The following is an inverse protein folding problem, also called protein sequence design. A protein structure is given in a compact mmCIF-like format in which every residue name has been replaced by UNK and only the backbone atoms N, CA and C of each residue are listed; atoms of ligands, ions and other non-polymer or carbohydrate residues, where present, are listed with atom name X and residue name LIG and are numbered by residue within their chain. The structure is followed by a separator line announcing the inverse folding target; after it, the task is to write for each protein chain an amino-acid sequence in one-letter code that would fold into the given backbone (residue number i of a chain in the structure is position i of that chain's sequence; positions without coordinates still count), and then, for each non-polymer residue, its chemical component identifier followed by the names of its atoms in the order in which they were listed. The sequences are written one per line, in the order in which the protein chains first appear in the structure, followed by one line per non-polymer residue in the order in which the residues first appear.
data_IF_823400610705
#
_entry.id   IF_823400610705
#
_cell.length_a   1.000
_cell.length_b   1.000
_cell.length_c   1.000
_cell.angle_alpha   90.00
_cell.angle_beta   90.00
_cell.angle_gamma   90.00
#
_symmetry.space_group_name_H-M   'P 1'
#
loop_
_entity.id
_entity.type
_entity.pdbx_description
1 polymer ?
#
# COMPACT_ATOMS: atom_id res chain seq x y z
N UNK A 1 3.69 11.32 -7.44
CA UNK A 1 3.40 10.08 -7.43
C UNK A 1 4.15 8.78 -7.90
N UNK A 2 5.14 8.40 -7.01
CA UNK A 2 5.88 6.97 -8.08
C UNK A 2 5.00 5.43 -7.93
N UNK A 3 5.23 4.56 -8.70
CA UNK A 3 4.67 3.75 -9.32
C UNK A 3 5.39 2.60 -9.51
N UNK A 4 5.20 1.27 -8.78
CA UNK A 4 6.09 -0.19 -8.40
C UNK A 4 5.78 -1.15 -9.46
N UNK A 5 6.27 -1.72 -10.39
CA UNK A 5 5.97 -2.77 -11.06
C UNK A 5 6.46 -4.11 -10.52
N UNK A 6 5.66 -4.94 -9.65
CA UNK A 6 5.95 -6.70 -10.05
C UNK A 6 4.56 -7.36 -9.41
N UNK A 7 4.04 -7.67 -10.74
CA UNK A 7 2.80 -8.00 -10.89
C UNK A 7 3.42 -9.54 -11.80
N UNK A 8 2.78 -11.10 -11.22
CA UNK A 8 3.11 -11.62 -11.86
C UNK A 8 1.56 -12.41 -12.16
N UNK A 9 0.83 -11.95 -13.78
CA UNK A 9 -0.55 -11.94 -14.26
C UNK A 9 -0.74 -13.96 -14.18
N UNK A 10 -1.24 -14.79 -13.58
CA UNK A 10 -1.19 -15.64 -14.29
C UNK A 10 -2.73 -15.68 -14.73
N UNK A 11 -3.48 -16.68 -15.42
CA UNK A 11 -4.64 -16.85 -16.21
C UNK A 11 -5.78 -16.84 -15.70
N UNK A 12 -6.32 -15.64 -16.12
CA UNK A 12 -7.85 -14.64 -14.98
C UNK A 12 -8.22 -14.63 -13.67
N UNK A 13 -6.75 -14.38 -12.73
CA UNK A 13 -6.81 -13.72 -11.42
C UNK A 13 -5.57 -12.68 -11.82
N UNK A 14 -5.36 -11.56 -10.99
CA UNK A 14 -4.29 -10.69 -10.79
C UNK A 14 -3.62 -11.25 -9.37
N UNK A 15 -2.49 -12.02 -8.96
CA UNK A 15 -2.04 -12.23 -8.09
C UNK A 15 -0.52 -10.96 -7.61
N UNK A 16 -0.90 -10.34 -6.65
CA UNK A 16 0.12 -9.16 -6.55
C UNK A 16 0.96 -9.53 -5.64
N UNK A 17 2.68 -9.70 -5.63
CA UNK A 17 3.24 -9.50 -4.70
C UNK A 17 4.16 -8.24 -4.91
N UNK A 18 3.95 -7.39 -3.71
CA UNK A 18 5.00 -5.96 -4.11
C UNK A 18 5.81 -5.51 -2.82
N UNK A 19 6.80 -4.96 -3.13
CA UNK A 19 7.54 -4.70 -1.89
C UNK A 19 7.91 -3.19 -2.08
N UNK A 20 7.37 -2.79 -1.39
CA UNK A 20 7.19 -0.90 -1.09
C UNK A 20 8.43 -0.31 -0.34
N UNK A 21 9.03 0.12 -0.65
CA UNK A 21 10.23 0.81 0.23
C UNK A 21 9.96 2.35 0.21
N UNK A 22 9.70 2.85 1.48
CA UNK A 22 10.30 4.12 1.72
C UNK A 22 10.94 4.83 1.75
N UNK A 23 11.82 5.59 0.82
CA UNK A 23 13.16 6.22 0.95
C UNK A 23 13.20 7.34 1.87
N UNK A 24 14.16 6.89 2.42
CA UNK A 24 14.68 8.77 3.30
C UNK A 24 14.74 9.75 2.36
N UNK A 25 14.10 10.56 3.00
CA UNK A 25 13.46 11.73 2.56
C UNK A 25 14.65 13.15 1.77
N UNK A 26 15.78 12.66 2.49
CA UNK A 26 17.16 13.28 2.38
C UNK A 26 17.50 13.37 1.00
N UNK A 27 17.34 12.93 -0.10
CA UNK A 27 17.91 12.94 -1.20
C UNK A 27 16.37 13.40 -2.59
N UNK A 28 16.29 14.35 -2.99
CA UNK A 28 15.50 15.12 -4.19
C UNK A 28 15.81 14.75 -5.56
N UNK A 29 16.47 13.58 -5.57
CA UNK A 29 16.27 12.80 -7.06
C UNK A 29 15.84 12.21 -8.13
N UNK A 30 14.89 11.56 -7.40
CA UNK A 30 13.55 11.45 -8.02
C UNK A 30 13.03 11.67 -8.42
N UNK A 31 12.84 12.62 -9.24
CA UNK A 31 12.11 13.14 -10.13
C UNK A 31 11.42 12.21 -11.34
N UNK A 32 10.69 11.45 -10.93
CA UNK A 32 9.86 9.89 -11.95
C UNK A 32 9.24 10.70 -12.31
N UNK A 33 8.94 10.79 -14.00
CA UNK A 33 7.95 11.09 -15.05
C UNK A 33 6.44 10.43 -14.91
N UNK A 34 5.69 11.17 -14.78
CA UNK A 34 4.06 10.64 -14.96
C UNK A 34 4.13 9.69 -15.63
N UNK A 35 4.53 8.18 -15.24
CA UNK A 35 4.27 6.76 -16.11
C UNK A 35 2.51 6.66 -15.41
N UNK A 36 1.62 6.82 -16.17
CA UNK A 36 0.24 6.44 -16.80
C UNK A 36 0.03 5.26 -16.28
N UNK A 37 -0.98 4.89 -15.28
CA UNK A 37 -1.34 4.28 -14.78
C UNK A 37 -1.36 2.97 -15.75
N UNK A 38 -0.98 1.64 -15.57
CA UNK A 38 -1.42 0.61 -16.08
C UNK A 38 -2.08 -1.12 -15.25
N UNK A 39 -2.77 -1.54 -15.86
CA UNK A 39 -3.58 -2.44 -14.79
C UNK A 39 -2.48 -3.46 -13.89
N UNK A 40 -2.43 -3.41 -12.46
CA UNK A 40 -1.59 -3.78 -12.00
C UNK A 40 -0.71 -3.11 -11.23
N UNK A 41 -0.68 -1.84 -11.67
CA UNK A 41 0.50 -0.81 -11.32
C UNK A 41 -0.57 -0.76 -9.63
N UNK A 42 0.33 -0.68 -8.66
CA UNK A 42 0.28 -0.20 -6.64
C UNK A 42 0.93 0.76 -6.88
N UNK A 43 0.23 1.70 -5.99
CA UNK A 43 0.06 3.13 -5.39
C UNK A 43 0.21 3.30 -3.94
N UNK A 44 0.85 4.15 -3.27
CA UNK A 44 0.42 5.20 -1.94
C UNK A 44 0.43 6.48 -2.43
N UNK A 45 -0.95 6.93 -1.80
CA UNK A 45 -2.02 8.25 -1.74
C UNK A 45 -0.30 9.03 -1.36
N UNK A 46 -0.22 10.33 -1.67
CA UNK A 46 0.62 11.15 -1.68
C UNK A 46 1.13 11.44 -0.19
N UNK A 47 2.09 11.59 0.60
CA UNK A 47 2.65 11.59 1.79
C UNK A 47 2.24 13.27 1.81
N UNK A 48 1.69 13.44 3.67
CA UNK A 48 1.38 14.68 3.64
C UNK A 48 2.90 15.66 4.52
N UNK A 49 2.78 16.96 4.48
CA UNK A 49 3.88 17.25 5.47
C UNK A 49 4.14 16.83 6.97
N UNK A 50 5.37 16.43 7.06
CA UNK A 50 5.35 15.18 8.62
C UNK A 50 5.39 15.93 9.88
N UNK A 51 4.56 16.51 10.85
CA UNK A 51 4.95 16.59 11.98
C UNK A 51 4.68 15.94 13.01
N UNK A 52 6.13 15.67 13.96
CA UNK A 52 6.58 15.10 14.69
C UNK A 52 5.32 14.88 15.55
N UNK A 53 5.02 13.82 15.96
CA UNK A 53 3.87 13.20 17.09
C UNK A 53 2.54 13.41 16.62
N UNK A 54 2.05 13.91 15.61
CA UNK A 54 0.72 13.98 14.70
C UNK A 54 0.67 12.32 13.65
N UNK A 55 -0.51 12.35 13.29
CA UNK A 55 -0.92 10.86 13.08
C UNK A 55 -1.29 11.09 11.44
N UNK A 56 -1.22 10.64 10.32
CA UNK A 56 -1.96 10.70 9.36
C UNK A 56 -2.11 9.51 8.24
N UNK A 57 -2.98 9.43 7.66
CA UNK A 57 -3.26 8.37 6.96
C UNK A 57 -3.22 8.40 5.68
N UNK A 58 -2.22 7.34 4.79
CA UNK A 58 -2.27 7.00 3.99
C UNK A 58 -2.87 5.54 3.10
N UNK A 59 -3.38 5.84 2.07
CA UNK A 59 -4.22 5.04 1.04
C UNK A 59 -3.01 4.14 0.13
N UNK A 60 -3.65 2.88 0.04
CA UNK A 60 -2.85 1.92 -0.75
C UNK A 60 -3.91 1.76 -1.62
N UNK A 61 -3.46 1.91 -3.15
CA UNK A 61 -4.38 1.45 -4.24
C UNK A 61 -3.59 0.72 -5.18
N UNK A 62 -4.64 -0.29 -6.20
CA UNK A 62 -4.01 -1.21 -7.40
C UNK A 62 -5.38 -0.36 -8.56
N UNK A 63 -4.94 -0.44 -9.61
CA UNK A 63 -5.55 -0.43 -11.04
C UNK A 63 -5.87 -1.50 -11.40
N UNK A 64 -7.34 -2.19 -11.10
CA UNK A 64 -7.93 -3.15 -11.61
C UNK A 64 -7.90 -3.24 -13.12
N UNK A 65 -8.38 -2.28 -13.61
CA UNK A 65 -8.59 -1.63 -14.79
C UNK A 65 -10.14 -2.69 -15.35
N UNK A 66 -10.73 -2.79 -13.90
CA UNK A 66 -12.04 -3.88 -14.17
C UNK A 66 -12.17 -4.90 -14.04
N UNK A 67 -10.67 -5.48 -13.85
CA UNK A 67 -10.59 -6.72 -13.77
C UNK A 67 -11.12 -7.20 -12.13
N UNK A 68 -11.72 -8.40 -11.79
CA UNK A 68 -11.77 -8.68 -10.09
C UNK A 68 -10.49 -9.04 -9.58
N UNK A 69 -10.11 -8.80 -8.02
CA UNK A 69 -9.15 -9.25 -7.51
C UNK A 69 -9.39 -10.06 -6.37
N UNK A 70 -8.79 -11.25 -6.41
CA UNK A 70 -9.33 -12.42 -6.02
C UNK A 70 -8.20 -12.31 -4.82
N UNK A 71 -7.07 -12.08 -4.65
CA UNK A 71 -6.83 -12.01 -3.32
C UNK A 71 -4.89 -11.26 -3.64
N UNK A 72 -4.63 -10.23 -3.06
CA UNK A 72 -3.21 -9.90 -2.44
C UNK A 72 -2.32 -10.39 -1.65
N UNK A 73 -1.00 -10.18 -1.89
CA UNK A 73 -0.13 -9.78 -0.41
C UNK A 73 1.09 -9.34 -0.61
N UNK A 74 1.45 -8.04 0.04
CA UNK A 74 2.67 -7.99 -0.18
C UNK A 74 3.46 -7.09 1.04
N UNK A 75 4.47 -6.42 1.10
CA UNK A 75 5.48 -5.83 2.21
C UNK A 75 5.53 -4.59 2.24
N UNK A 76 5.03 -4.06 2.75
CA UNK A 76 5.51 -2.28 3.28
C UNK A 76 6.85 -2.35 4.14
N UNK A 77 7.92 -1.50 3.42
CA UNK A 77 8.93 -1.32 4.05
C UNK A 77 8.80 0.52 4.58
N UNK A 78 9.56 0.56 5.65
CA UNK A 78 9.94 2.00 6.11
C UNK A 78 10.67 2.52 7.32
N UNK A 79 11.11 3.54 7.33
CA UNK A 79 12.34 4.01 8.05
C UNK A 79 11.42 4.13 9.74
N UNK A 80 11.55 3.91 10.68
CA UNK A 80 11.05 3.45 11.59
C UNK A 80 11.57 4.70 12.65
N UNK A 81 12.99 5.33 12.41
CA UNK A 81 13.54 6.87 12.94
C UNK A 81 13.00 7.54 12.43
N UNK A 82 11.61 7.50 11.55
CA UNK A 82 11.22 8.62 10.92
C UNK A 82 9.15 8.62 11.31
N UNK A 83 8.54 7.26 11.46
CA UNK A 83 7.38 7.04 11.25
C UNK A 83 7.14 5.50 11.44
N UNK A 84 6.03 5.26 12.73
CA UNK A 84 5.63 4.18 12.53
C UNK A 84 4.18 4.43 12.56
N UNK A 85 3.80 2.54 11.98
CA UNK A 85 1.97 2.43 12.34
C UNK A 85 1.53 2.84 13.84
N UNK A 86 0.69 3.30 13.81
CA UNK A 86 0.02 4.09 14.99
C UNK A 86 -0.78 2.73 15.29
N UNK A 87 -0.52 2.42 16.61
CA UNK A 87 -1.46 1.11 17.22
C UNK A 87 -1.11 -0.22 16.69
N UNK A 88 0.03 0.14 16.02
CA UNK A 88 0.62 -1.47 14.97
C UNK A 88 -0.43 -2.10 14.14
N UNK A 89 -1.11 -3.20 14.87
CA UNK A 89 -1.80 -3.79 13.51
C UNK A 89 -3.41 -2.85 13.40
N UNK A 90 -3.29 -2.22 14.72
CA UNK A 90 -5.15 -1.49 14.35
C UNK A 90 -5.21 -0.30 13.82
N UNK A 91 -3.59 0.24 13.64
CA UNK A 91 -3.27 1.17 12.43
C UNK A 91 -3.65 0.97 11.00
N UNK A 92 -3.89 -0.24 10.56
CA UNK A 92 -4.16 -0.20 9.41
C UNK A 92 -5.84 -1.45 9.11
N UNK A 93 -6.26 -0.74 8.22
CA UNK A 93 -7.52 -0.88 7.93
C UNK A 93 -7.89 -1.10 6.51
N UNK A 94 -9.01 -1.85 6.39
CA UNK A 94 -9.06 -2.58 4.88
C UNK A 94 -9.95 -0.75 4.28
N UNK A 95 -9.09 -0.75 2.83
CA UNK A 95 -9.89 0.44 2.03
C UNK A 95 -11.56 0.01 1.77
N UNK A 96 -12.20 1.16 0.89
CA UNK A 96 -13.30 0.95 1.13
C UNK A 96 -13.87 -0.09 -0.06
N UNK A 97 -12.92 -0.48 -1.20
CA UNK A 97 -12.90 -1.68 -1.90
C UNK A 97 -12.50 -2.93 -1.25
N UNK A 98 -11.35 -2.80 -0.19
CA UNK A 98 -10.46 -3.72 -0.12
C UNK A 98 -10.62 -4.67 0.88
N UNK A 99 -10.34 -5.83 1.30
CA UNK A 99 -10.27 -6.72 2.46
C UNK A 99 -8.86 -7.09 2.83
N UNK A 100 -9.05 -7.15 4.56
CA UNK A 100 -7.87 -8.27 5.27
C UNK A 100 -8.40 -9.09 5.76
N UNK A 101 -7.22 -10.25 5.46
CA UNK A 101 -7.60 -11.54 5.93
C UNK A 101 -6.11 -11.51 7.21
N UNK A 102 -5.39 -10.61 7.03
CA UNK A 102 -3.98 -10.34 8.20
C UNK A 102 -3.28 -9.34 7.98
N UNK A 103 -3.02 -8.96 9.19
CA UNK A 103 -2.29 -7.62 8.97
C UNK A 103 -0.86 -8.22 10.22
N UNK A 104 0.40 -7.51 9.58
CA UNK A 104 1.37 -8.40 11.04
C UNK A 104 2.38 -7.15 10.56
N UNK A 105 2.27 -6.35 11.68
CA UNK A 105 3.16 -5.04 11.78
C UNK A 105 4.22 -5.11 12.85
N UNK A 106 5.50 -4.94 12.51
CA UNK A 106 6.55 -4.54 13.48
C UNK A 106 7.20 -3.56 12.97
N UNK A 107 6.86 -2.43 13.98
CA UNK A 107 7.20 -1.18 13.95
C UNK A 107 9.04 -0.90 14.79
N UNK A 108 9.15 -2.21 15.32
CA UNK A 108 10.98 -1.96 15.39
C UNK A 108 11.50 -2.69 14.76
N UNK A 109 11.24 -3.45 13.46
CA UNK A 109 11.96 -3.70 12.44
C UNK A 109 11.60 -2.98 11.14
N UNK A 110 10.17 -1.72 11.13
CA UNK A 110 9.82 -0.90 10.04
C UNK A 110 9.40 -2.14 8.92
N UNK A 111 9.34 -2.98 9.02
CA UNK A 111 8.17 -3.52 7.75
C UNK A 111 6.81 -4.29 8.45
N UNK A 112 5.83 -4.06 7.71
CA UNK A 112 4.76 -4.77 7.61
C UNK A 112 4.44 -5.71 6.48
N UNK A 113 3.85 -7.10 6.86
CA UNK A 113 3.12 -7.93 5.60
C UNK A 113 2.03 -7.85 6.14
N UNK A 114 1.03 -7.94 4.81
CA UNK A 114 -1.12 -7.88 5.02
C UNK A 114 -0.69 -9.20 3.41
N UNK A 115 -1.88 -9.73 4.03
CA UNK A 115 -2.66 -10.48 3.18
C UNK A 115 -4.09 -10.37 3.06
N UNK A 116 -4.50 -10.19 2.07
CA UNK A 116 -6.08 -10.02 1.97
C UNK A 116 -6.40 -11.36 0.48
N UNK A 117 -8.32 -11.66 0.73
CA UNK A 117 -8.74 -12.56 -0.16
C UNK A 117 -10.06 -11.96 -0.14
N UNK A 118 -10.50 -12.18 -1.45
CA UNK A 118 -12.04 -10.91 -1.38
C UNK A 118 -12.80 -12.82 -1.61
N UNK A 119 -14.02 -12.41 -0.50
CA UNK A 119 -15.32 -13.79 -0.60
C UNK A 119 -16.56 -13.33 -0.59
N UNK A 120 -16.73 -11.90 -1.17
CA UNK A 120 -17.85 -11.30 -1.80
C UNK A 120 -17.90 -11.12 -2.70
N UNK A 121 -17.01 -10.91 -3.95
CA UNK A 121 -16.90 -10.39 -5.27
C UNK A 121 -16.99 -9.76 -5.46
N UNK A 122 -16.09 -8.36 -4.93
CA UNK A 122 -16.36 -7.07 -4.95
C UNK A 122 -15.78 -6.47 -7.14
N UNK A 123 -16.26 -6.35 -7.30
CA UNK A 123 -15.53 -5.41 -8.83
C UNK A 123 -14.23 -5.02 -8.83
N UNK A 124 -13.23 -5.15 -9.55
CA UNK A 124 -12.01 -4.08 -9.68
C UNK A 124 -12.67 -2.64 -10.35
N UNK A 125 -12.09 -1.90 -9.88
CA UNK A 125 -11.81 -0.32 -10.65
C UNK A 125 -10.66 0.10 -10.80
N UNK A 126 -10.39 1.29 -11.56
CA UNK A 126 -8.93 1.87 -11.57
C UNK A 126 -8.15 2.44 -10.52
N UNK A 127 -9.27 2.43 -9.49
CA UNK A 127 -9.06 3.37 -8.38
C UNK A 127 -9.33 2.58 -7.30
N UNK A 128 -8.66 1.06 -7.33
CA UNK A 128 -9.29 -0.13 -6.09
C UNK A 128 -8.96 0.47 -4.84
N UNK A 129 -9.61 0.77 -4.01
CA UNK A 129 -8.96 1.49 -2.46
C UNK A 129 -8.64 0.45 -1.89
N UNK A 130 -7.36 -0.59 -1.26
CA UNK A 130 -6.84 -1.65 -0.40
C UNK A 130 -6.85 -1.91 1.10
N UNK A 131 -6.48 -0.62 1.27
CA UNK A 131 -6.39 -0.63 2.23
C UNK A 131 -5.96 1.01 2.80
N UNK A 132 -6.00 1.19 4.21
CA UNK A 132 -5.92 2.23 4.91
C UNK A 132 -4.97 1.92 5.85
N UNK A 133 -3.51 2.96 5.94
CA UNK A 133 -2.50 2.98 6.98
C UNK A 133 -2.55 4.00 7.68
N UNK A 134 -3.00 4.31 9.27
CA UNK A 134 -2.35 5.32 9.69
C UNK A 134 -1.18 5.48 10.47
N UNK A 135 -0.31 6.18 10.37
CA UNK A 135 0.88 6.44 10.53
C UNK A 135 1.10 7.87 11.74
N UNK A 136 2.30 7.76 12.50
CA UNK A 136 2.51 8.26 13.73
C UNK A 136 3.97 9.27 12.70
N UNK A 137 4.36 10.43 13.07
CA UNK A 137 5.88 10.92 12.95
C UNK A 137 6.41 10.34 14.01
N UNK A 138 7.78 10.58 14.17
CA UNK A 138 8.18 10.05 15.00
C UNK A 138 9.87 11.38 15.28
#
# INVERSE_FOLDING_TARGET
MKRYNKVLLVNTFLLVFIIFTIPNINNPTSRGGIKTAATGDVWLSDVPELVIGETYDMYVYIDCEGYDLAAYGFDIEWDNSIVIVQGENAGVVEGDDGFIAAANVNNTAGIMRISGFDAMGVAGSSQFHMLTITWEAV
#
